data_IF_580144938288
#
_entry.id   IF_580144938288
#
_cell.length_a   1.000
_cell.length_b   1.000
_cell.length_c   1.000
_cell.angle_alpha   90.00
_cell.angle_beta   90.00
_cell.angle_gamma   90.00
#
_symmetry.space_group_name_H-M   'P 1'
#
loop_
_entity.id
_entity.type
_entity.pdbx_description
1 polymer ?
#
# COMPACT_ATOMS: atom_id res chain seq x y z
N UNK A 1 10.43 -3.04 -4.17
CA UNK A 1 11.65 -2.03 -4.73
C UNK A 1 10.60 -1.45 -6.10
N UNK A 2 10.37 -1.89 -7.02
CA UNK A 2 9.53 -0.86 -7.93
C UNK A 2 8.15 -0.39 -7.58
N UNK A 3 7.59 -0.21 -6.72
CA UNK A 3 6.54 0.20 -5.53
C UNK A 3 6.91 1.39 -5.44
N UNK A 4 8.05 1.59 -4.56
CA UNK A 4 8.26 2.81 -4.65
C UNK A 4 8.54 3.90 -5.85
N UNK A 5 8.86 2.85 -7.04
CA UNK A 5 9.15 4.26 -8.40
C UNK A 5 7.95 3.88 -8.97
N UNK A 6 7.11 3.62 -9.30
CA UNK A 6 5.87 3.42 -9.47
C UNK A 6 4.85 4.65 -8.84
N UNK A 7 5.05 5.20 -7.61
CA UNK A 7 4.63 6.16 -6.65
C UNK A 7 5.45 7.14 -7.31
N UNK A 8 6.53 7.19 -7.14
CA UNK A 8 7.69 8.69 -7.70
C UNK A 8 6.96 9.08 -9.16
N UNK A 9 7.05 8.16 -10.01
CA UNK A 9 6.61 8.33 -11.27
C UNK A 9 4.96 8.67 -11.79
N UNK A 10 4.42 8.76 -10.64
CA UNK A 10 2.87 9.30 -10.27
C UNK A 10 2.63 10.79 -9.91
N UNK A 11 3.53 10.51 -8.75
CA UNK A 11 3.73 11.99 -8.08
C UNK A 11 4.59 13.05 -9.20
N UNK A 12 5.58 12.81 -10.35
CA UNK A 12 6.13 13.34 -11.30
C UNK A 12 5.23 13.82 -12.23
N UNK A 13 4.17 12.91 -12.68
CA UNK A 13 3.23 13.15 -13.36
C UNK A 13 2.14 14.17 -13.18
N UNK A 14 1.70 14.10 -11.74
CA UNK A 14 0.90 15.01 -11.00
C UNK A 14 1.66 16.61 -10.66
N UNK A 15 2.57 16.50 -10.89
CA UNK A 15 3.68 17.73 -10.76
C UNK A 15 3.68 18.32 -12.04
N UNK A 16 3.71 17.60 -13.32
CA UNK A 16 3.43 18.30 -14.85
C UNK A 16 2.27 18.32 -15.17
N UNK A 17 1.15 17.87 -14.85
CA UNK A 17 -0.21 18.49 -15.07
C UNK A 17 -0.75 19.44 -13.89
N UNK A 18 -0.13 19.76 -12.95
CA UNK A 18 -0.13 20.59 -12.31
C UNK A 18 0.35 22.27 -13.01
N UNK A 19 1.40 22.01 -13.04
CA UNK A 19 2.31 22.97 -14.31
C UNK A 19 1.52 23.05 -15.40
N UNK A 20 1.18 22.14 -16.12
CA UNK A 20 0.03 23.05 -16.92
C UNK A 20 -1.47 22.95 -17.24
N UNK A 21 -1.77 23.00 -16.13
CA UNK A 21 -3.05 24.02 -15.42
C UNK A 21 -3.81 22.51 -15.42
N UNK A 22 -3.58 21.38 -16.09
CA UNK A 22 -4.50 20.43 -15.94
C UNK A 22 -6.05 20.54 -15.37
N UNK A 23 -7.79 20.08 -15.95
CA UNK A 23 -8.63 20.14 -14.72
C UNK A 23 -8.36 19.40 -13.51
N UNK A 24 -9.18 19.85 -12.33
CA UNK A 24 -9.23 19.35 -11.47
C UNK A 24 -9.77 17.93 -11.36
N UNK A 25 -10.07 17.21 -11.92
CA UNK A 25 -10.55 16.11 -12.01
C UNK A 25 -9.62 15.13 -12.85
N UNK A 26 -8.80 15.98 -13.52
CA UNK A 26 -7.79 15.08 -13.93
C UNK A 26 -6.42 14.57 -13.02
N UNK A 27 -6.25 15.73 -11.98
CA UNK A 27 -5.25 15.74 -10.83
C UNK A 27 -5.73 14.78 -9.76
N UNK A 28 -7.15 14.64 -9.85
CA UNK A 28 -8.07 14.07 -8.69
C UNK A 28 -7.97 12.10 -9.64
N UNK A 29 -7.83 12.35 -10.53
CA UNK A 29 -7.97 10.56 -10.68
C UNK A 29 -6.33 9.96 -10.65
N UNK A 30 -5.49 11.33 -10.89
CA UNK A 30 -4.42 10.70 -10.17
C UNK A 30 -3.81 10.23 -8.38
N UNK A 31 -4.37 11.38 -8.24
CA UNK A 31 -4.22 10.98 -6.34
C UNK A 31 -5.50 10.05 -6.11
N UNK A 32 -6.36 9.60 -6.59
CA UNK A 32 -7.29 8.01 -6.43
C UNK A 32 -6.26 7.42 -6.39
N UNK A 33 -5.98 7.15 -7.76
CA UNK A 33 -4.87 6.29 -8.02
C UNK A 33 -4.31 5.42 -6.79
N UNK A 34 -2.91 7.01 -6.32
CA UNK A 34 -2.32 6.69 -5.62
C UNK A 34 -2.69 6.43 -4.04
N UNK A 35 -3.83 7.12 -3.55
CA UNK A 35 -4.89 5.87 -2.20
C UNK A 35 -4.76 4.36 -2.80
N UNK A 36 -5.61 4.19 -3.81
CA UNK A 36 -5.60 2.89 -4.15
C UNK A 36 -5.08 1.64 -3.90
N UNK A 37 -3.26 2.00 -4.87
CA UNK A 37 -2.16 1.80 -4.68
C UNK A 37 -1.70 1.77 -2.95
N UNK A 38 -2.07 2.78 -2.17
CA UNK A 38 -1.42 2.61 -0.92
C UNK A 38 -2.29 1.68 0.06
N UNK A 39 -3.60 1.84 -0.35
CA UNK A 39 -4.63 0.91 0.46
C UNK A 39 -4.55 -0.78 0.37
N UNK A 40 -3.62 -0.96 -0.71
CA UNK A 40 -3.73 -2.81 -1.45
C UNK A 40 -2.37 -2.84 -0.44
N UNK A 41 -1.25 -1.68 -0.71
CA UNK A 41 -0.25 -2.39 -0.34
C UNK A 41 -0.56 -2.47 1.56
N UNK A 42 -1.30 -1.84 1.98
CA UNK A 42 -1.47 -1.88 3.46
C UNK A 42 -2.07 -2.99 3.97
N UNK A 43 -2.77 -3.60 3.10
CA UNK A 43 -3.51 -4.54 3.23
C UNK A 43 -2.75 -6.01 3.21
N UNK A 44 -1.77 -5.78 2.07
CA UNK A 44 -0.94 -6.70 1.97
C UNK A 44 0.21 -6.97 2.82
N UNK A 45 0.96 -6.00 3.61
CA UNK A 45 1.75 -5.36 4.66
C UNK A 45 0.82 -5.88 5.87
N UNK A 46 -0.41 -5.35 6.36
CA UNK A 46 -1.14 -5.62 7.40
C UNK A 46 -1.39 -7.18 7.85
N UNK A 47 -1.24 -7.85 6.75
CA UNK A 47 -1.09 -9.61 6.79
C UNK A 47 -0.27 -10.19 7.12
N UNK A 48 0.98 -9.25 7.75
CA UNK A 48 2.49 -10.06 7.99
C UNK A 48 1.88 -10.45 9.45
N UNK A 49 1.11 -9.27 10.05
CA UNK A 49 1.46 -9.37 11.93
C UNK A 49 0.11 -10.44 12.00
N UNK A 50 -1.14 -10.90 11.44
CA UNK A 50 -2.58 -11.75 11.47
C UNK A 50 -1.44 -13.14 11.30
N UNK A 51 -0.56 -13.01 9.66
CA UNK A 51 0.26 -14.31 10.05
C UNK A 51 0.67 -14.67 10.82
N UNK A 52 1.88 -13.83 11.64
CA UNK A 52 2.61 -14.06 13.30
C UNK A 52 1.88 -14.45 14.20
N UNK A 53 0.73 -14.08 14.02
CA UNK A 53 -0.09 -14.10 15.58
C UNK A 53 -0.97 -15.94 15.38
N UNK A 54 -0.86 -15.78 14.20
CA UNK A 54 -1.63 -17.52 14.18
C UNK A 54 -0.61 -18.34 14.16
N UNK A 55 0.46 -18.25 13.91
CA UNK A 55 1.79 -18.88 13.70
C UNK A 55 2.21 -19.10 15.39
N UNK A 56 2.04 -17.74 16.06
CA UNK A 56 2.28 -17.94 17.53
C UNK A 56 1.54 -18.76 18.76
N UNK A 57 0.01 -18.91 18.05
CA UNK A 57 -0.97 -19.60 18.62
C UNK A 57 -0.85 -21.18 18.18
N UNK A 58 -0.62 -21.18 16.90
CA UNK A 58 -0.07 -23.04 16.59
C UNK A 58 1.15 -23.67 17.52
N UNK A 59 1.98 -22.23 17.50
CA UNK A 59 2.90 -22.64 18.37
C UNK A 59 3.19 -22.87 19.76
N UNK A 60 2.30 -22.42 20.62
CA UNK A 60 1.54 -22.76 21.88
C UNK A 60 0.76 -23.71 22.03
N UNK A 61 -0.09 -24.55 20.76
CA UNK A 61 -1.09 -25.50 21.12
C UNK A 61 0.07 -26.87 20.65
N UNK A 62 0.82 -26.74 20.05
CA UNK A 62 1.67 -27.71 19.92
C UNK A 62 2.94 -28.27 21.16
N UNK A 63 3.18 -27.69 21.99
CA UNK A 63 3.73 -27.57 23.15
C UNK A 63 2.79 -28.33 24.07
N UNK A 64 3.25 -29.34 24.91
CA UNK A 64 2.68 -30.22 25.54
C UNK A 64 2.46 -29.25 26.91
N UNK A 65 1.47 -29.74 27.43
CA UNK A 65 0.75 -29.19 29.03
C UNK A 65 1.23 -29.86 29.60
N UNK A 66 3.22 -28.86 30.55
CA UNK A 66 3.51 -30.41 31.36
C UNK A 66 2.43 -30.13 32.88
#
# INVERSE_FOLDING_TARGET
MDEARAVLARLDRIEELECEGAPPGVLLEELRGLVQEAEVWARLEGDERARTAVERCEAALAQPVA
#
